data_IF_145401966795
#
_entry.id   IF_145401966795
#
_cell.length_a   1.000
_cell.length_b   1.000
_cell.length_c   1.000
_cell.angle_alpha   90.00
_cell.angle_beta   90.00
_cell.angle_gamma   90.00
#
_symmetry.space_group_name_H-M   'P 1'
#
loop_
_entity.id
_entity.type
_entity.pdbx_description
1 polymer ?
#
# COMPACT_ATOMS: atom_id res chain seq x y z
N UNK A 1 -7.18 10.56 8.71
CA UNK A 1 -6.86 9.67 9.09
C UNK A 1 -7.90 8.37 9.80
N UNK A 2 -8.65 7.61 8.89
CA UNK A 2 -9.63 7.20 10.29
C UNK A 2 -8.80 6.09 11.00
N UNK A 3 -9.13 6.34 12.74
CA UNK A 3 -8.49 5.44 13.78
C UNK A 3 -8.96 3.83 13.27
N UNK A 4 -7.92 3.61 13.33
CA UNK A 4 -7.82 1.47 12.95
C UNK A 4 -7.36 1.07 14.28
N UNK A 5 -8.42 0.67 14.72
CA UNK A 5 -8.37 -0.73 16.03
C UNK A 5 -7.87 -2.02 15.90
N UNK A 6 -6.45 -1.89 15.97
CA UNK A 6 -5.30 -3.14 15.73
C UNK A 6 -6.00 -4.65 16.91
N UNK A 7 -5.57 -5.33 16.28
CA UNK A 7 -5.87 -6.68 16.34
C UNK A 7 -5.15 -7.45 17.14
N UNK A 8 -5.47 -8.60 18.11
CA UNK A 8 -4.23 -9.16 18.41
C UNK A 8 -5.21 -10.45 18.02
N UNK A 9 -4.38 -11.79 18.22
CA UNK A 9 -4.97 -13.36 18.47
C UNK A 9 -3.95 -13.73 18.79
N UNK A 10 -4.73 -14.98 19.64
CA UNK A 10 -3.67 -16.26 20.60
C UNK A 10 -2.41 -15.68 21.26
N UNK A 11 -2.93 -14.74 22.21
CA UNK A 11 -1.77 -13.81 22.98
C UNK A 11 -2.20 -14.42 24.73
N UNK A 12 -0.35 -14.96 25.24
CA UNK A 12 0.54 -14.82 25.25
C UNK A 12 0.55 -15.67 23.43
N UNK A 13 1.83 -15.37 23.36
CA UNK A 13 1.80 -15.75 22.01
C UNK A 13 2.80 -17.23 21.98
N UNK A 14 3.93 -16.91 23.36
CA UNK A 14 4.64 -17.64 23.64
C UNK A 14 3.59 -19.15 23.96
N UNK A 15 2.77 -19.17 24.66
CA UNK A 15 1.66 -20.32 24.74
C UNK A 15 0.85 -20.81 23.93
N UNK A 16 0.66 -20.19 22.67
CA UNK A 16 -0.15 -20.46 21.76
C UNK A 16 0.26 -21.78 21.25
N UNK A 17 -1.01 -22.88 21.52
CA UNK A 17 -1.00 -24.41 21.12
C UNK A 17 -1.58 -24.05 19.66
N UNK A 18 -1.02 -24.85 18.73
CA UNK A 18 -1.25 -25.14 17.29
C UNK A 18 -2.56 -26.11 17.36
N UNK A 19 -3.67 -25.34 16.20
CA UNK A 19 -4.83 -25.90 15.76
C UNK A 19 -4.55 -26.77 15.02
N UNK A 20 -5.62 -27.77 14.47
CA UNK A 20 -5.62 -28.35 13.29
C UNK A 20 -6.39 -27.75 12.11
N UNK A 21 -6.57 -26.61 12.40
CA UNK A 21 -6.73 -25.71 11.24
C UNK A 21 -5.34 -24.98 10.56
N UNK A 22 -4.57 -24.43 11.73
CA UNK A 22 -3.36 -24.28 11.52
C UNK A 22 -2.24 -25.56 11.00
N UNK A 23 -2.51 -26.69 11.27
CA UNK A 23 -1.74 -27.90 10.50
C UNK A 23 -2.25 -27.44 9.13
N UNK A 24 -3.50 -27.73 8.88
CA UNK A 24 -4.53 -27.83 7.35
C UNK A 24 -3.99 -26.46 6.37
N UNK A 25 -3.43 -25.08 6.98
CA UNK A 25 -3.09 -23.45 6.56
C UNK A 25 -1.53 -24.00 6.07
N UNK A 26 -1.07 -24.67 7.02
CA UNK A 26 0.67 -25.03 6.72
C UNK A 26 0.69 -25.64 5.69
N UNK A 27 -0.24 -26.65 5.42
CA UNK A 27 -0.01 -27.33 4.40
C UNK A 27 -0.24 -27.38 2.90
N UNK A 28 -1.37 -26.28 3.26
CA UNK A 28 -1.87 -25.80 2.08
C UNK A 28 -0.90 -24.79 1.14
N UNK A 29 -0.43 -24.05 2.62
CA UNK A 29 0.70 -23.21 1.63
C UNK A 29 1.68 -23.77 1.27
N UNK A 30 2.29 -24.97 1.91
CA UNK A 30 3.20 -25.31 1.11
C UNK A 30 3.25 -26.16 -0.19
N UNK A 31 1.58 -26.53 -0.25
CA UNK A 31 1.13 -26.83 -1.68
C UNK A 31 1.43 -26.29 -2.61
N UNK A 32 0.49 -24.81 -2.54
CA UNK A 32 0.79 -23.29 -2.81
C UNK A 32 2.75 -23.33 -3.42
N UNK A 33 3.67 -23.08 -2.21
CA UNK A 33 4.65 -22.99 -2.42
C UNK A 33 5.26 -23.90 -3.34
N UNK A 34 4.96 -24.95 -3.54
CA UNK A 34 5.75 -26.12 -4.23
C UNK A 34 5.17 -26.00 -6.08
N UNK A 35 3.98 -25.65 -6.49
CA UNK A 35 3.43 -25.25 -7.40
C UNK A 35 4.09 -24.05 -7.60
N UNK A 36 3.76 -23.08 -7.28
CA UNK A 36 4.41 -21.58 -7.47
C UNK A 36 5.91 -21.79 -8.06
N UNK A 37 6.94 -22.80 -7.38
CA UNK A 37 7.92 -22.58 -7.75
C UNK A 37 8.15 -23.80 -9.14
N UNK A 38 7.35 -24.33 -9.06
CA UNK A 38 7.68 -25.47 -10.49
C UNK A 38 6.79 -24.22 -11.61
N UNK A 39 5.94 -23.17 -11.51
CA UNK A 39 5.75 -22.72 -12.67
C UNK A 39 6.66 -21.53 -12.61
N UNK A 40 7.49 -20.75 -11.67
CA UNK A 40 9.11 -20.45 -11.65
C UNK A 40 10.16 -20.64 -12.65
N UNK A 41 10.30 -22.17 -11.77
CA UNK A 41 11.17 -22.96 -12.58
C UNK A 41 10.70 -23.15 -14.71
N UNK A 42 9.54 -23.23 -14.52
CA UNK A 42 9.24 -23.29 -16.23
C UNK A 42 9.13 -22.06 -16.80
N UNK A 43 8.50 -21.50 -15.97
CA UNK A 43 9.11 -19.91 -16.97
C UNK A 43 10.23 -19.44 -16.94
N UNK A 44 11.71 -19.91 -16.27
CA UNK A 44 12.72 -19.52 -16.18
C UNK A 44 13.15 -20.55 -17.21
N UNK A 45 12.88 -21.04 -17.47
CA UNK A 45 13.30 -22.37 -19.03
C UNK A 45 12.65 -21.71 -20.01
N UNK A 46 11.44 -21.01 -20.41
CA UNK A 46 11.52 -20.69 -21.80
C UNK A 46 12.21 -19.56 -21.67
N UNK A 47 12.01 -18.45 -20.54
CA UNK A 47 13.49 -17.68 -20.88
C UNK A 47 14.72 -17.81 -21.37
N UNK A 48 15.02 -18.80 -21.09
CA UNK A 48 16.64 -19.17 -21.20
C UNK A 48 16.70 -19.76 -22.96
N UNK A 49 15.68 -20.66 -23.18
CA UNK A 49 15.26 -21.06 -24.89
C UNK A 49 14.95 -19.66 -25.61
N UNK A 50 14.36 -18.25 -25.18
CA UNK A 50 13.96 -17.21 -25.87
C UNK A 50 14.63 -16.43 -24.93
N UNK A 51 15.95 -15.57 -25.69
CA UNK A 51 16.61 -14.60 -25.25
C UNK A 51 15.62 -13.10 -24.81
N UNK A 52 14.79 -13.21 -25.94
CA UNK A 52 13.69 -11.38 -26.35
C UNK A 52 13.02 -11.62 -25.27
N UNK A 53 12.22 -12.95 -24.78
CA UNK A 53 11.56 -13.06 -23.63
C UNK A 53 12.07 -12.75 -22.41
N UNK A 54 13.40 -13.30 -22.30
CA UNK A 54 13.68 -13.05 -21.01
C UNK A 54 14.28 -11.14 -21.13
N UNK A 55 14.58 -10.84 -22.45
CA UNK A 55 14.47 -8.80 -22.34
C UNK A 55 13.36 -8.40 -21.91
N UNK A 56 12.58 -9.09 -22.50
CA UNK A 56 11.31 -8.68 -22.04
C UNK A 56 10.54 -8.38 -20.61
N UNK A 57 10.92 -9.62 -20.06
CA UNK A 57 11.08 -10.21 -18.66
C UNK A 57 11.36 -8.97 -17.41
N UNK A 58 13.00 -8.96 -17.80
CA UNK A 58 13.61 -7.67 -17.38
C UNK A 58 13.37 -6.54 -16.94
N UNK A 59 12.78 -5.91 -18.56
CA UNK A 59 12.31 -4.03 -18.41
C UNK A 59 10.90 -4.31 -17.44
N UNK A 60 10.40 -5.49 -17.78
CA UNK A 60 9.20 -5.71 -16.74
C UNK A 60 9.21 -5.24 -15.41
N UNK A 61 10.29 -6.42 -14.86
CA UNK A 61 10.63 -6.18 -13.81
C UNK A 61 11.30 -4.47 -13.37
N UNK A 62 12.10 -3.80 -13.83
CA UNK A 62 13.04 -3.18 -14.21
C UNK A 62 11.53 -2.00 -13.63
N UNK A 63 10.68 -2.07 -14.67
CA UNK A 63 9.28 -1.05 -14.63
C UNK A 63 8.50 -1.32 -13.30
N UNK A 64 8.41 -2.21 -12.63
CA UNK A 64 8.12 -2.66 -11.11
C UNK A 64 8.98 -2.22 -10.35
N UNK A 65 9.71 -2.06 -10.07
CA UNK A 65 10.96 -2.26 -9.55
C UNK A 65 11.01 -0.42 -9.02
N UNK A 66 10.86 0.65 -10.12
CA UNK A 66 10.45 1.82 -10.13
C UNK A 66 9.23 2.16 -9.56
N UNK A 67 8.20 1.80 -9.86
CA UNK A 67 7.15 1.86 -9.35
C UNK A 67 7.19 1.70 -7.68
N UNK A 68 7.66 0.28 -7.31
CA UNK A 68 7.67 -0.16 -6.13
C UNK A 68 8.53 1.31 -4.97
N UNK A 69 10.07 1.33 -5.96
CA UNK A 69 10.43 2.46 -5.01
C UNK A 69 9.91 3.96 -4.86
N UNK A 70 9.02 4.35 -5.90
CA UNK A 70 8.12 5.37 -5.47
C UNK A 70 7.33 5.57 -4.26
N UNK A 71 6.81 4.64 -3.70
CA UNK A 71 6.11 4.04 -2.32
C UNK A 71 6.78 3.92 -1.30
N UNK A 72 7.29 5.68 -1.29
CA UNK A 72 8.38 5.49 0.14
C UNK A 72 7.45 5.73 1.16
N UNK A 73 7.12 4.66 1.96
CA UNK A 73 6.39 4.75 2.91
C UNK A 73 7.05 5.72 3.90
N UNK A 74 6.69 6.63 5.19
CA UNK A 74 6.92 6.84 6.47
C UNK A 74 6.73 6.08 7.52
N UNK A 75 8.17 6.27 8.38
CA UNK A 75 8.12 5.08 9.65
C UNK A 75 7.17 5.28 10.32
N UNK A 76 6.25 6.75 10.43
CA UNK A 76 5.11 6.87 11.26
C UNK A 76 3.11 5.83 10.71
N UNK A 77 4.19 5.61 8.73
CA UNK A 77 2.71 5.14 8.40
C UNK A 77 3.16 3.44 8.30
N UNK A 78 4.28 2.71 9.36
CA UNK A 78 4.37 1.56 9.30
C UNK A 78 4.16 1.20 10.40
N UNK A 79 3.36 0.52 10.77
CA UNK A 79 2.47 -0.49 12.18
C UNK A 79 3.65 -1.89 12.00
N UNK A 80 3.47 -2.09 13.16
CA UNK A 80 4.48 -3.51 13.72
C UNK A 80 3.70 -4.47 14.43
N UNK A 81 4.05 -5.68 14.12
CA UNK A 81 3.72 -6.77 14.96
C UNK A 81 4.55 -7.81 15.51
N UNK A 82 4.67 -8.60 16.39
CA UNK A 82 4.92 -9.43 16.79
C UNK A 82 3.97 -10.64 16.32
N UNK A 83 4.45 -11.84 15.91
CA UNK A 83 4.00 -12.76 14.97
C UNK A 83 4.20 -14.03 15.45
N UNK A 84 3.65 -14.87 16.00
CA UNK A 84 4.00 -16.55 15.75
C UNK A 84 4.15 -17.69 14.72
N UNK A 85 5.06 -17.95 14.39
CA UNK A 85 5.02 -19.08 12.79
C UNK A 85 4.56 -20.36 13.75
N UNK A 86 4.10 -21.20 12.38
CA UNK A 86 3.96 -22.21 12.51
C UNK A 86 4.94 -23.06 13.30
N UNK A 87 5.99 -23.07 13.00
CA UNK A 87 6.93 -23.61 13.49
C UNK A 87 7.31 -22.77 14.92
N UNK A 88 6.77 -22.44 15.83
CA UNK A 88 6.78 -22.17 16.99
C UNK A 88 7.86 -20.71 17.25
N UNK A 89 8.58 -20.42 16.23
CA UNK A 89 9.15 -19.02 16.47
C UNK A 89 8.69 -18.09 16.25
N UNK A 90 8.94 -16.94 17.29
CA UNK A 90 8.30 -15.43 17.11
C UNK A 90 8.59 -14.44 16.48
N UNK A 91 8.34 -13.78 15.57
CA UNK A 91 9.23 -12.81 14.36
C UNK A 91 8.53 -11.49 14.30
N UNK A 92 9.29 -10.29 14.21
CA UNK A 92 8.65 -9.20 13.94
C UNK A 92 7.96 -9.33 12.36
N UNK A 93 7.20 -8.15 11.97
CA UNK A 93 6.34 -8.04 10.97
C UNK A 93 5.47 -6.36 11.05
N UNK A 94 6.37 -5.92 9.66
CA UNK A 94 5.75 -4.86 9.48
C UNK A 94 4.62 -4.60 8.12
N UNK A 95 3.80 -4.00 8.49
CA UNK A 95 2.92 -3.48 7.55
C UNK A 95 2.44 -2.29 7.32
N UNK A 96 1.60 -1.46 6.75
CA UNK A 96 0.99 0.01 6.51
C UNK A 96 0.16 -0.50 8.06
N UNK A 97 -0.18 0.87 8.42
CA UNK A 97 -0.93 1.32 9.93
C UNK A 97 -2.64 1.15 9.57
N UNK A 98 -3.05 0.83 8.08
CA UNK A 98 -4.53 0.93 7.47
C UNK A 98 -5.10 -0.51 7.61
N UNK A 99 -3.68 -1.50 8.31
CA UNK A 99 -4.69 -2.58 7.96
C UNK A 99 -4.35 -3.32 10.07
N UNK A 100 -5.55 -3.70 10.38
CA UNK A 100 -5.76 -4.08 11.00
C UNK A 100 -5.23 -5.12 12.11
N UNK A 101 -4.46 -5.82 10.94
CA UNK A 101 -3.97 -7.31 11.50
C UNK A 101 -2.98 -7.40 10.43
N UNK A 102 -1.77 -8.91 10.49
CA UNK A 102 -0.86 -8.67 9.73
C UNK A 102 -1.45 -9.60 8.35
N UNK A 103 -2.68 -10.24 8.86
CA UNK A 103 -2.88 -11.27 7.85
C UNK A 103 -4.27 -10.80 6.72
N UNK A 104 -4.28 -9.21 7.19
CA UNK A 104 -5.10 -8.41 6.88
C UNK A 104 -4.41 -7.54 5.04
N UNK A 105 -3.25 -7.55 5.77
CA UNK A 105 -2.13 -6.61 4.73
C UNK A 105 -1.45 -7.94 3.95
N UNK A 106 -1.86 -8.98 3.71
CA UNK A 106 -1.71 -9.52 2.52
C UNK A 106 -0.50 -10.86 3.02
N UNK A 107 0.09 -10.73 4.54
CA UNK A 107 1.25 -11.32 4.98
C UNK A 107 1.28 -12.84 5.55
N UNK A 108 0.42 -13.67 5.12
CA UNK A 108 -0.28 -15.35 5.28
C UNK A 108 0.94 -16.00 5.96
N UNK A 109 1.95 -15.51 5.20
CA UNK A 109 3.58 -16.70 5.32
C UNK A 109 4.47 -16.12 5.19
N UNK A 110 5.11 -16.54 6.54
CA UNK A 110 7.31 -15.81 6.31
C UNK A 110 7.79 -16.68 6.17
N UNK A 111 8.89 -16.27 6.07
CA UNK A 111 10.43 -17.00 6.09
C UNK A 111 10.86 -16.69 7.42
N UNK A 112 11.03 -17.83 8.28
CA UNK A 112 11.38 -17.70 9.86
C UNK A 112 13.02 -17.64 9.52
N UNK A 113 13.55 -16.58 10.19
CA UNK A 113 14.67 -15.93 10.51
C UNK A 113 15.67 -17.12 11.63
N UNK A 114 15.03 -17.39 12.29
CA UNK A 114 15.81 -18.56 13.58
C UNK A 114 15.66 -19.75 12.64
N UNK A 115 15.24 -20.70 12.15
CA UNK A 115 15.39 -22.34 11.64
C UNK A 115 15.53 -21.80 9.90
N UNK A 116 15.07 -20.80 9.40
CA UNK A 116 15.23 -20.91 7.88
C UNK A 116 14.30 -21.38 6.82
N UNK A 117 13.29 -21.56 7.29
CA UNK A 117 12.23 -22.09 6.69
C UNK A 117 11.42 -21.19 5.81
N UNK A 118 10.77 -21.54 4.43
CA UNK A 118 10.46 -20.28 4.17
C UNK A 118 8.89 -20.83 4.10
N UNK A 119 8.45 -19.62 4.23
CA UNK A 119 6.71 -19.88 3.64
C UNK A 119 6.17 -20.43 5.21
N UNK A 120 6.52 -20.37 6.42
CA UNK A 120 5.88 -20.49 7.52
C UNK A 120 4.51 -19.68 7.96
N UNK A 121 3.58 -20.22 8.08
CA UNK A 121 2.16 -19.59 8.12
C UNK A 121 2.07 -18.81 9.49
N UNK A 122 1.86 -17.37 9.43
CA UNK A 122 0.99 -16.66 10.38
C UNK A 122 -0.25 -17.46 11.35
N UNK A 123 0.25 -17.58 12.92
CA UNK A 123 -0.50 -18.56 13.94
C UNK A 123 -1.11 -17.44 14.54
N UNK A 124 -0.61 -16.69 15.60
CA UNK A 124 -0.82 -15.81 16.40
C UNK A 124 -0.06 -14.41 16.19
N UNK A 125 -0.86 -13.19 16.70
CA UNK A 125 0.09 -11.99 16.24
C UNK A 125 -0.61 -11.13 17.36
N UNK A 126 0.33 -10.25 18.06
CA UNK A 126 -0.24 -8.63 18.95
C UNK A 126 0.64 -7.75 18.22
N UNK A 127 0.14 -6.56 18.06
CA UNK A 127 0.70 -5.31 18.14
C UNK A 127 1.87 -4.41 19.00
N UNK A 128 2.87 -4.45 18.34
CA UNK A 128 3.87 -3.56 19.21
C UNK A 128 3.71 -2.30 19.21
N UNK A 129 2.99 -1.20 17.93
CA UNK A 129 2.87 0.02 17.24
C UNK A 129 3.51 0.60 16.34
N UNK A 130 3.21 1.85 16.06
CA UNK A 130 4.25 2.63 15.11
C UNK A 130 5.41 2.52 14.75
N UNK A 131 5.86 2.58 14.02
CA UNK A 131 7.65 2.30 13.56
C UNK A 131 8.06 4.39 13.74
N UNK A 132 7.84 4.97 13.75
CA UNK A 132 7.40 6.17 14.00
C UNK A 132 6.47 7.15 14.92
N UNK A 133 6.93 8.18 15.36
CA UNK A 133 5.68 8.99 15.35
C UNK A 133 5.50 9.60 14.60
N UNK A 134 3.75 9.84 13.95
CA UNK A 134 3.72 10.90 13.85
C UNK A 134 3.89 12.56 13.74
N UNK A 135 4.08 13.12 12.23
CA UNK A 135 4.80 14.28 12.53
C UNK A 135 3.85 14.75 13.23
N UNK A 136 4.45 16.11 14.62
CA UNK A 136 3.30 16.76 14.81
C UNK A 136 2.74 18.02 14.03
N UNK A 137 1.13 17.77 14.43
CA UNK A 137 0.28 18.67 13.22
C UNK A 137 1.16 19.81 12.77
N UNK A 138 2.56 19.83 12.21
CA UNK A 138 2.16 21.66 11.69
C UNK A 138 1.17 22.24 11.47
N UNK A 139 0.79 23.13 12.07
CA UNK A 139 -0.24 24.16 12.10
C UNK A 139 -0.68 24.77 10.47
N UNK A 140 -1.96 24.33 10.83
CA UNK A 140 -2.96 24.14 9.21
C UNK A 140 -2.13 26.01 8.34
N UNK A 141 -1.27 25.18 7.54
CA UNK A 141 -1.31 26.66 6.70
C UNK A 141 -2.07 27.77 6.72
N UNK A 142 -2.04 28.67 6.96
CA UNK A 142 -3.06 30.40 7.10
C UNK A 142 -3.68 30.10 5.93
N UNK A 143 -5.30 30.20 5.66
CA UNK A 143 -6.05 29.91 4.42
C UNK A 143 -5.35 31.01 3.45
N UNK A 144 -5.26 30.51 2.36
CA UNK A 144 -5.39 31.96 1.38
C UNK A 144 -6.06 33.08 1.96
N UNK A 145 -4.90 34.29 1.51
CA UNK A 145 -6.18 35.82 1.75
C UNK A 145 -7.15 35.38 0.44
N UNK A 146 -8.58 35.67 0.89
CA UNK A 146 -9.80 35.60 0.03
C UNK A 146 -8.97 36.27 -1.31
N UNK A 147 -9.81 35.86 -2.49
CA UNK A 147 -9.75 36.60 -3.80
C UNK A 147 -10.20 37.88 -3.34
N UNK A 148 -9.40 38.81 -3.99
CA UNK A 148 -9.68 40.27 -3.60
C UNK A 148 -11.47 40.35 -4.29
N UNK A 149 -12.76 40.76 -3.93
CA UNK A 149 -13.76 41.09 -4.78
C UNK A 149 -13.41 42.22 -5.68
N UNK A 150 -14.00 42.01 -6.68
CA UNK A 150 -14.07 43.17 -7.62
C UNK A 150 -14.42 44.57 -7.35
N UNK A 151 -13.91 45.51 -7.20
CA UNK A 151 -14.98 46.58 -6.86
C UNK A 151 -15.71 46.47 -8.17
N UNK A 152 -16.68 47.46 -7.30
CA UNK A 152 -18.20 48.04 -8.43
C UNK A 152 -17.64 48.72 -9.82
N UNK A 153 -16.83 49.38 -9.56
CA UNK A 153 -16.41 50.12 -10.90
C UNK A 153 -15.85 48.95 -11.66
N UNK A 154 -14.95 48.33 -11.40
CA UNK A 154 -14.33 46.71 -12.34
C UNK A 154 -15.17 46.42 -12.83
N UNK A 155 -16.52 46.06 -11.86
CA UNK A 155 -17.71 45.03 -12.35
C UNK A 155 -18.30 46.13 -13.77
N UNK A 156 -18.67 47.83 -12.76
CA UNK A 156 -19.29 48.35 -14.12
C UNK A 156 -18.35 47.93 -15.71
N UNK A 157 -17.12 48.19 -15.31
CA UNK A 157 -16.38 48.26 -16.82
C UNK A 157 -16.25 47.00 -17.62
N UNK A 158 -16.26 45.90 -16.96
CA UNK A 158 -16.46 44.91 -17.17
C UNK A 158 -17.92 44.90 -18.17
N UNK A 159 -19.17 44.80 -17.29
CA UNK A 159 -20.60 45.04 -17.90
C UNK A 159 -20.06 45.69 -19.18
N UNK A 160 -20.16 46.85 -19.33
CA UNK A 160 -20.05 48.06 -20.26
C UNK A 160 -19.37 47.29 -21.36
N UNK A 161 -17.87 46.58 -20.96
CA UNK A 161 -17.41 45.76 -22.45
C UNK A 161 -17.96 44.88 -22.84
N UNK A 162 -18.58 44.10 -22.16
CA UNK A 162 -19.49 42.62 -22.40
C UNK A 162 -20.62 42.85 -23.39
N UNK A 163 -21.25 44.02 -22.89
CA UNK A 163 -22.59 44.87 -23.61
C UNK A 163 -22.21 44.95 -25.11
N UNK A 164 -21.34 45.79 -25.12
CA UNK A 164 -20.30 46.38 -26.06
C UNK A 164 -20.11 44.78 -27.14
N UNK A 165 -19.41 43.99 -26.58
CA UNK A 165 -19.53 42.93 -27.51
C UNK A 165 -20.71 42.32 -28.05
N UNK A 166 -21.53 42.09 -27.25
CA UNK A 166 -23.07 41.25 -27.51
C UNK A 166 -23.61 42.24 -28.43
N UNK A 167 -23.49 43.48 -28.69
CA UNK A 167 -23.77 44.35 -29.59
C UNK A 167 -23.29 44.15 -30.69
N UNK A 168 -22.22 44.06 -31.01
CA UNK A 168 -21.12 43.64 -32.14
C UNK A 168 -21.76 42.43 -32.68
N UNK A 169 -21.93 40.95 -31.53
CA UNK A 169 -21.81 39.93 -31.91
C UNK A 169 -23.69 39.86 -32.80
N UNK A 170 -24.50 40.57 -31.86
CA UNK A 170 -25.99 40.89 -32.58
C UNK A 170 -26.12 41.71 -34.16
N UNK A 171 -25.30 42.87 -34.25
CA UNK A 171 -25.27 43.32 -35.58
C UNK A 171 -24.72 42.12 -36.77
N UNK A 172 -23.93 41.58 -35.99
CA UNK A 172 -22.82 40.22 -37.06
C UNK A 172 -23.90 39.19 -37.42
N UNK A 173 -24.95 39.18 -36.35
CA UNK A 173 -25.75 37.87 -36.65
C UNK A 173 -27.12 38.63 -37.02
N UNK A 174 -27.55 39.88 -37.37
CA UNK A 174 -28.35 40.05 -37.80
C UNK A 174 -28.73 40.71 -39.42
N UNK A 175 -27.77 40.57 -39.56
CA UNK A 175 -27.59 40.93 -41.15
C UNK A 175 -27.47 39.65 -42.19
#
# INVERSE_FOLDING_TARGET
>A
MREVKYRSSGVPLEEYELTRRDHNRQKESGKTSRWARRQVEEDNAKCRADPERAERRRHAFENVAKLMQSFKKADHEIMRWRVRLHCGHIIETEAHCTYPDPLSAGSYDKRCSECGEDRQTIVAFEPIGLRGEPPEAAEPPSPPPPPKKPTRAELERRVKALEKENERLRAKFSG
#
